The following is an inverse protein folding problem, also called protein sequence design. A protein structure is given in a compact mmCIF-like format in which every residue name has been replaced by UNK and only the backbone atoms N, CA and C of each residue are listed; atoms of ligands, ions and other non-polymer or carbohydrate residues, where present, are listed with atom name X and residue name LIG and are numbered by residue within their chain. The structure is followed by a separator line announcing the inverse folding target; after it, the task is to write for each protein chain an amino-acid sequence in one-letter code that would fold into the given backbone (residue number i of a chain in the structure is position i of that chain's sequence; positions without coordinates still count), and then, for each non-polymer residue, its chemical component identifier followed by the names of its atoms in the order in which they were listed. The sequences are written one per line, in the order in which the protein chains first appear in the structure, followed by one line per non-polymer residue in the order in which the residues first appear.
data_IF_649998101199
#
_entry.id   IF_649998101199
#
_cell.length_a   1.000
_cell.length_b   1.000
_cell.length_c   1.000
_cell.angle_alpha   90.00
_cell.angle_beta   90.00
_cell.angle_gamma   90.00
#
_symmetry.space_group_name_H-M   'P 1'
#
loop_
_entity.id
_entity.type
_entity.pdbx_description
1 polymer ?
#
# COMPACT_ATOMS: atom_id res chain seq x y z
N UNK A 1 20.20 -8.05 9.25
CA UNK A 1 19.37 -8.44 7.99
C UNK A 1 19.01 -6.57 8.27
N UNK A 2 18.79 -6.85 7.19
CA UNK A 2 17.93 -5.27 5.88
C UNK A 2 16.65 -5.69 6.13
N UNK A 3 16.02 -4.18 6.71
CA UNK A 3 14.83 -3.67 6.44
C UNK A 3 14.41 -3.64 5.38
N UNK A 4 13.43 -3.97 4.73
CA UNK A 4 12.62 -3.53 3.46
C UNK A 4 11.23 -2.64 3.58
N UNK A 5 11.51 -1.18 2.86
CA UNK A 5 10.83 -0.49 2.84
C UNK A 5 10.29 -0.39 1.35
N UNK A 6 8.72 0.09 1.30
CA UNK A 6 7.92 0.08 0.41
C UNK A 6 7.18 1.02 0.52
N UNK A 7 7.35 1.50 -1.44
CA UNK A 7 6.35 2.73 -0.99
C UNK A 7 5.14 2.59 -2.20
N UNK A 8 4.41 1.92 -1.65
CA UNK A 8 3.25 1.99 -3.16
C UNK A 8 2.25 3.16 -3.12
N UNK A 9 1.65 3.39 -4.57
CA UNK A 9 0.68 4.90 -5.31
C UNK A 9 -0.19 4.16 -5.83
N UNK A 10 -1.09 4.47 -5.41
CA UNK A 10 -2.65 4.51 -6.51
C UNK A 10 -3.46 5.80 -6.48
N UNK A 11 -3.37 5.25 -7.72
CA UNK A 11 -4.32 6.29 -8.82
C UNK A 11 -5.75 6.03 -9.23
N UNK A 12 -6.79 6.52 -8.02
CA UNK A 12 -8.05 6.13 -9.01
C UNK A 12 -8.53 6.48 -9.91
N UNK A 13 -9.18 5.67 -10.75
CA UNK A 13 -9.76 6.03 -11.99
C UNK A 13 -11.37 7.29 -11.25
N UNK A 14 -11.54 8.04 -12.07
CA UNK A 14 -13.06 9.28 -11.66
C UNK A 14 -13.66 9.03 -10.98
N UNK A 15 -14.07 9.25 -9.69
CA UNK A 15 -15.30 8.86 -8.98
C UNK A 15 -15.21 7.12 -8.34
N UNK A 16 -13.67 6.68 -8.53
CA UNK A 16 -13.82 5.38 -7.47
C UNK A 16 -13.10 5.88 -6.21
N UNK A 17 -12.61 7.43 -6.02
CA UNK A 17 -12.04 7.20 -4.58
C UNK A 17 -12.37 6.60 -3.71
N UNK A 18 -13.42 6.51 -2.94
CA UNK A 18 -13.85 6.09 -1.79
C UNK A 18 -13.55 5.03 -1.89
N UNK A 19 -14.10 3.55 -3.30
CA UNK A 19 -14.16 2.88 -3.14
C UNK A 19 -12.85 2.36 -3.07
N UNK A 20 -11.82 2.68 -3.96
CA UNK A 20 -10.43 2.28 -3.71
C UNK A 20 -9.64 2.95 -1.93
N UNK A 21 -9.91 3.60 -1.19
CA UNK A 21 -9.93 3.92 0.07
C UNK A 21 -10.48 3.11 1.00
N UNK A 22 -11.70 2.48 0.73
CA UNK A 22 -12.23 1.83 1.59
C UNK A 22 -11.05 0.28 1.18
N UNK A 23 -11.12 -0.36 0.45
CA UNK A 23 -10.52 -1.64 -0.01
C UNK A 23 -8.78 -1.56 0.83
N UNK A 24 -8.37 -0.25 0.77
CA UNK A 24 -6.88 -0.32 1.17
C UNK A 24 -7.06 -0.16 2.96
N UNK A 25 -8.02 0.56 3.30
CA UNK A 25 -8.26 0.56 4.54
C UNK A 25 -8.33 -0.65 5.24
N UNK A 26 -9.00 -1.26 4.42
CA UNK A 26 -9.55 -2.92 5.14
C UNK A 26 -8.12 -3.66 5.19
N UNK A 27 -6.92 -3.25 4.53
CA UNK A 27 -5.83 -4.05 4.26
C UNK A 27 -5.04 -3.28 6.10
N UNK A 28 -4.70 -2.38 6.09
CA UNK A 28 -3.98 -1.99 7.28
C UNK A 28 -4.30 -2.97 9.06
N UNK A 29 -5.52 -3.28 8.93
CA UNK A 29 -4.88 -4.02 10.10
C UNK A 29 -4.89 -5.56 10.32
N UNK A 30 -5.07 -6.22 8.93
CA UNK A 30 -4.24 -7.98 8.82
C UNK A 30 -3.07 -7.86 8.89
N UNK A 31 -3.06 -6.11 8.13
CA UNK A 31 -1.36 -6.28 7.78
C UNK A 31 -0.51 -6.01 8.85
N UNK A 32 -1.12 -5.20 9.95
CA UNK A 32 -0.11 -4.62 11.20
C UNK A 32 0.03 -5.90 12.26
N UNK A 33 -0.90 -7.43 12.01
CA UNK A 33 -0.95 -7.76 12.61
C UNK A 33 -0.09 -9.22 11.96
N UNK A 34 0.49 -8.94 11.27
CA UNK A 34 1.41 -9.96 10.16
C UNK A 34 2.83 -9.63 11.19
N UNK A 35 3.62 -10.48 11.97
CA UNK A 35 4.35 -10.71 12.55
C UNK A 35 6.01 -9.88 11.82
N UNK A 36 6.05 -9.99 10.29
CA UNK A 36 7.30 -9.32 9.50
C UNK A 36 6.44 -8.56 9.72
N UNK A 37 5.84 -7.17 9.57
CA UNK A 37 4.77 -5.89 9.25
C UNK A 37 5.64 -4.92 10.58
N UNK A 38 6.87 -4.06 10.17
CA UNK A 38 7.18 -3.21 11.46
C UNK A 38 5.95 -2.05 11.66
N UNK A 39 5.78 -1.37 10.01
CA UNK A 39 5.24 -0.16 9.67
C UNK A 39 3.60 -0.29 8.19
N UNK A 40 3.42 0.31 8.45
CA UNK A 40 1.89 0.11 7.56
C UNK A 40 1.06 1.23 7.57
N UNK A 41 1.70 2.12 6.73
CA UNK A 41 0.90 3.68 7.53
C UNK A 41 0.29 4.07 5.93
N UNK A 42 -0.60 4.73 5.87
CA UNK A 42 -1.75 4.76 4.55
C UNK A 42 -1.85 6.11 4.71
N UNK A 43 -1.55 7.07 3.57
CA UNK A 43 -1.75 8.33 3.33
C UNK A 43 -2.42 8.79 2.22
N UNK A 44 -3.19 9.82 1.78
CA UNK A 44 -3.57 10.76 0.76
C UNK A 44 -3.28 11.82 0.54
N UNK A 45 -2.85 12.16 -0.99
CA UNK A 45 -2.38 13.56 -1.66
C UNK A 45 -3.76 14.01 -2.21
N UNK A 46 -4.30 15.60 -1.59
CA UNK A 46 -5.91 15.97 -2.40
C UNK A 46 -4.85 17.08 -3.28
N UNK A 47 -5.62 17.10 -4.39
CA UNK A 47 -5.42 18.53 -5.05
C UNK A 47 -5.97 19.36 -4.32
N UNK A 48 -5.78 20.78 -4.84
CA UNK A 48 -6.79 21.96 -4.31
C UNK A 48 -7.53 22.63 -4.65
N UNK A 49 -8.22 21.66 -5.64
CA UNK A 49 -9.57 21.58 -6.05
C UNK A 49 -10.29 20.21 -5.55
N UNK A 50 -9.58 19.45 -4.89
CA UNK A 50 -10.12 18.14 -4.09
C UNK A 50 -10.37 17.28 -4.91
N UNK A 51 -9.94 17.02 -6.37
CA UNK A 51 -10.41 16.44 -7.17
C UNK A 51 -9.90 14.93 -7.66
N UNK A 52 -8.43 15.22 -7.83
CA UNK A 52 -7.34 14.47 -8.29
C UNK A 52 -6.70 14.11 -6.60
N UNK A 53 -7.24 12.69 -6.23
CA UNK A 53 -6.72 12.12 -4.76
C UNK A 53 -5.53 10.67 -5.59
N UNK A 54 -4.48 10.77 -4.75
CA UNK A 54 -3.77 9.67 -4.51
C UNK A 54 -3.89 8.78 -3.29
N UNK A 55 -3.69 7.90 -3.42
CA UNK A 55 -3.43 7.06 -2.21
C UNK A 55 -1.77 6.55 -2.09
N UNK A 56 -1.61 6.25 -0.95
CA UNK A 56 -0.29 5.74 -0.51
C UNK A 56 0.14 4.93 0.87
N UNK A 57 0.90 3.91 0.75
CA UNK A 57 1.50 3.08 1.72
C UNK A 57 2.57 3.38 1.52
N UNK A 58 3.19 3.54 2.97
CA UNK A 58 4.22 3.66 3.44
C UNK A 58 4.34 2.36 3.76
N UNK A 59 5.56 1.21 4.10
CA UNK A 59 5.54 -0.51 4.08
C UNK A 59 7.37 -0.52 4.77
N UNK A 60 6.97 -1.04 5.88
CA UNK A 60 8.66 -1.61 6.38
C UNK A 60 8.12 -2.88 6.67
N UNK A 61 9.33 -3.70 6.45
CA UNK A 61 9.38 -5.24 6.96
C UNK A 61 10.73 -5.78 7.84
N UNK A 62 10.37 -6.65 8.00
CA UNK A 62 11.91 -6.71 9.07
C UNK A 62 12.87 -7.40 7.87
N UNK A 63 12.17 -8.09 7.04
CA UNK A 63 13.19 -8.88 6.19
C UNK A 63 12.38 -9.37 4.73
N UNK A 64 12.92 -9.59 3.76
CA UNK A 64 13.02 -10.35 2.21
C UNK A 64 11.29 -10.73 2.17
N UNK A 65 11.81 -12.29 3.61
CA UNK A 65 10.88 -13.17 3.76
C UNK A 65 9.29 -12.41 4.45
N UNK A 66 9.57 -11.63 5.02
CA UNK A 66 8.39 -10.94 5.45
C UNK A 66 7.66 -10.33 4.55
N UNK A 67 8.13 -9.37 3.57
CA UNK A 67 7.44 -9.23 2.40
C UNK A 67 7.08 -10.40 1.66
N UNK A 68 7.48 -10.97 1.32
CA UNK A 68 7.14 -12.81 0.33
C UNK A 68 6.21 -12.94 1.40
N UNK A 69 6.03 -13.28 2.58
CA UNK A 69 5.03 -13.66 3.30
C UNK A 69 3.20 -12.44 3.25
N UNK A 70 3.43 -11.28 3.39
CA UNK A 70 2.83 -10.51 3.00
C UNK A 70 2.34 -10.74 1.34
N UNK A 71 2.82 -10.81 1.16
CA UNK A 71 1.95 -11.05 -0.59
C UNK A 71 1.41 -12.32 -0.99
N UNK A 72 1.68 -13.22 -0.21
CA UNK A 72 0.90 -14.80 0.08
C UNK A 72 -0.10 -14.72 0.99
N UNK A 73 -0.77 -13.67 1.59
CA UNK A 73 -1.77 -13.90 2.53
C UNK A 73 -2.93 -13.61 1.67
N UNK A 74 -4.05 -14.02 2.16
CA UNK A 74 -4.89 -14.01 1.79
C UNK A 74 -5.79 -12.79 1.78
N UNK A 75 -5.72 -12.19 2.65
CA UNK A 75 -6.35 -10.68 2.68
C UNK A 75 -5.41 -9.36 1.32
N UNK A 76 -3.82 -9.87 1.49
CA UNK A 76 -3.23 -9.29 0.39
C UNK A 76 -3.57 -9.56 -1.29
N UNK A 77 -4.40 -11.10 -1.12
CA UNK A 77 -4.23 -11.43 -2.64
C UNK A 77 -6.14 -11.26 -2.71
N UNK A 78 -7.24 -10.94 -2.21
CA UNK A 78 -8.36 -10.23 -1.68
C UNK A 78 -8.06 -8.77 -2.28
N UNK A 79 -7.61 -8.23 -1.74
CA UNK A 79 -7.06 -6.28 -1.94
C UNK A 79 -6.66 -6.43 -3.44
N UNK A 80 -5.92 -6.87 -3.99
CA UNK A 80 -5.36 -6.74 -5.27
C UNK A 80 -6.14 -7.45 -6.61
N UNK A 81 -6.87 -8.33 -6.35
CA UNK A 81 -8.45 -9.05 -7.03
C UNK A 81 -9.19 -7.88 -6.84
N UNK A 82 -9.54 -7.20 -5.92
CA UNK A 82 -10.32 -5.78 -5.99
C UNK A 82 -10.43 -4.40 -6.57
N UNK A 83 -8.93 -4.46 -6.51
CA UNK A 83 -8.67 -2.93 -6.93
C UNK A 83 -7.83 -2.30 -7.85
N UNK A 84 -7.46 -3.49 -9.13
CA UNK A 84 -6.67 -3.26 -10.08
C UNK A 84 -7.99 -2.51 -11.13
N UNK A 85 -9.11 -3.03 -11.28
CA UNK A 85 -10.04 -2.47 -12.23
C UNK A 85 -10.28 -1.08 -11.58
N UNK A 86 -10.44 -0.76 -10.08
CA UNK A 86 -10.63 0.92 -9.87
C UNK A 86 -9.47 1.93 -10.31
N UNK A 87 -8.66 1.28 -10.77
CA UNK A 87 -7.05 2.19 -10.71
C UNK A 87 -7.04 2.72 -12.12
N UNK A 88 -6.42 4.11 -12.49
CA UNK A 88 -6.55 4.81 -13.78
C UNK A 88 -4.98 4.12 -14.39
N UNK A 89 -4.43 3.62 -13.54
CA UNK A 89 -3.10 2.61 -13.91
C UNK A 89 -2.25 1.98 -13.00
N UNK A 90 -1.98 0.81 -13.52
CA UNK A 90 -1.02 -0.21 -12.38
C UNK A 90 -0.66 0.83 -10.87
N UNK A 91 -0.66 -0.01 -10.17
CA UNK A 91 -0.39 0.10 -9.02
C UNK A 91 1.44 0.63 -8.91
N UNK A 92 2.03 1.58 -8.41
CA UNK A 92 3.19 1.81 -8.68
C UNK A 92 4.13 0.99 -7.19
N UNK A 93 4.48 0.54 -7.61
CA UNK A 93 5.00 -0.21 -6.25
C UNK A 93 7.00 0.25 -6.57
N UNK A 94 7.74 1.03 -5.26
CA UNK A 94 8.89 1.02 -5.47
C UNK A 94 9.47 0.60 -4.06
N UNK A 95 10.41 -0.02 -3.90
CA UNK A 95 11.35 -0.33 -2.67
C UNK A 95 12.72 0.58 -2.86
N UNK A 96 12.22 0.92 -1.44
CA UNK A 96 13.34 2.64 -1.34
C UNK A 96 14.37 1.68 -0.70
N UNK A 97 15.29 1.92 -0.57
CA UNK A 97 16.75 1.94 -0.08
C UNK A 97 17.52 2.43 0.66
N UNK A 98 17.46 2.80 2.06
CA UNK A 98 17.88 3.15 3.13
C UNK A 98 19.64 4.48 2.73
N UNK A 99 19.22 5.56 2.90
CA UNK A 99 20.82 5.83 2.55
C UNK A 99 21.13 6.48 4.03
N UNK A 100 20.17 7.40 5.00
CA UNK A 100 20.73 7.37 5.99
C UNK A 100 18.73 7.41 6.37
N UNK A 101 18.38 6.95 7.55
CA UNK A 101 16.99 6.31 8.08
C UNK A 101 17.12 6.04 9.35
N UNK A 102 15.81 6.53 10.57
CA UNK A 102 15.90 6.12 11.50
C UNK A 102 15.30 4.51 11.44
#
# INVERSE_FOLDING_TARGET
MSKITVLASFYPKNEKNNEVKEIILAMVDPTRLEEGNEIYNFYEIKNDDGKNISFHLFEVYKDTAALDFHRNTSHYKNYRSKIVNLLDRPIEVKVLNSIDSI
#
